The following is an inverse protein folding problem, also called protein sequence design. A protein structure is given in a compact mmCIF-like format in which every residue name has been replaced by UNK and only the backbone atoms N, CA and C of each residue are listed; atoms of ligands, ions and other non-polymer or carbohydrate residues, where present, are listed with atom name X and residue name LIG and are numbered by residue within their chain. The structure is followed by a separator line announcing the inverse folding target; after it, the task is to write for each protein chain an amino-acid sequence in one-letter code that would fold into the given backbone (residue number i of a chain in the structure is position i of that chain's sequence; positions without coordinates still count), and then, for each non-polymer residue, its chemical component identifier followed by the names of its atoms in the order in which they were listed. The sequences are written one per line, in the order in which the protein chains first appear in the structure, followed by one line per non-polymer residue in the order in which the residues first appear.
data_IF_193704430003
#
_entry.id   IF_193704430003
#
_cell.length_a   1.000
_cell.length_b   1.000
_cell.length_c   1.000
_cell.angle_alpha   90.00
_cell.angle_beta   90.00
_cell.angle_gamma   90.00
#
_symmetry.space_group_name_H-M   'P 1'
#
loop_
_entity.id
_entity.type
_entity.pdbx_description
1 polymer ?
#
# COMPACT_ATOMS: atom_id res chain seq x y z
N UNK A 1 17.43 33.23 -14.29
CA UNK A 1 17.04 32.41 -13.30
C UNK A 1 16.68 30.89 -13.81
N UNK A 2 16.42 30.98 -15.22
CA UNK A 2 16.14 29.41 -15.51
C UNK A 2 17.35 28.39 -15.55
N UNK A 3 18.41 29.24 -15.69
CA UNK A 3 19.82 28.16 -15.79
C UNK A 3 19.79 27.83 -14.30
N UNK A 4 19.65 28.21 -13.47
CA UNK A 4 20.00 27.73 -11.87
C UNK A 4 18.75 26.64 -11.72
N UNK A 5 17.68 26.66 -11.98
CA UNK A 5 16.63 25.44 -12.27
C UNK A 5 17.16 24.10 -12.82
N UNK A 6 17.63 24.38 -14.42
CA UNK A 6 18.23 23.59 -14.81
C UNK A 6 19.21 22.21 -13.91
N UNK A 7 20.36 23.37 -13.50
CA UNK A 7 21.53 22.74 -12.84
C UNK A 7 21.06 21.92 -11.40
N UNK A 8 19.97 22.42 -10.88
CA UNK A 8 19.27 22.01 -9.32
C UNK A 8 18.82 20.49 -9.95
N UNK A 9 17.96 20.30 -11.20
CA UNK A 9 17.50 18.84 -11.53
C UNK A 9 18.42 17.70 -12.31
N UNK A 10 19.51 18.41 -12.86
CA UNK A 10 20.40 17.40 -13.31
C UNK A 10 21.33 16.97 -12.63
N UNK A 11 21.53 17.99 -11.42
CA UNK A 11 22.43 17.24 -10.05
C UNK A 11 21.75 16.67 -8.94
N UNK A 12 20.52 16.46 -8.85
CA UNK A 12 19.63 15.59 -8.02
C UNK A 12 19.36 14.39 -8.89
N UNK A 13 19.52 14.72 -10.24
CA UNK A 13 19.34 13.19 -10.86
C UNK A 13 20.62 12.31 -10.87
N UNK A 14 21.99 13.09 -11.31
CA UNK A 14 23.38 12.38 -10.96
C UNK A 14 23.51 11.64 -9.47
N UNK A 15 22.98 12.41 -8.68
CA UNK A 15 23.03 11.99 -7.38
C UNK A 15 22.48 10.35 -6.53
N UNK A 16 21.16 10.38 -7.66
CA UNK A 16 20.22 8.90 -7.87
C UNK A 16 21.44 8.20 -8.61
N UNK A 17 21.84 8.24 -9.28
CA UNK A 17 22.73 6.98 -10.21
C UNK A 17 24.31 6.92 -9.72
N UNK A 18 25.15 7.32 -8.87
CA UNK A 18 26.29 7.01 -8.09
C UNK A 18 26.45 6.11 -7.11
N UNK A 19 25.76 4.57 -7.11
CA UNK A 19 26.71 3.89 -6.53
C UNK A 19 27.70 3.79 -7.29
N UNK A 20 29.06 3.57 -6.57
CA UNK A 20 30.84 3.27 -6.62
C UNK A 20 31.55 4.02 -7.20
N UNK A 21 32.08 4.51 -6.21
CA UNK A 21 33.45 4.48 -5.62
C UNK A 21 34.59 5.34 -5.09
N UNK A 22 35.42 4.90 -4.16
CA UNK A 22 36.25 5.72 -3.53
C UNK A 22 37.36 6.11 -4.34
N UNK A 23 37.15 7.45 -4.92
CA UNK A 23 38.51 7.83 -5.56
C UNK A 23 39.03 8.77 -4.45
N UNK A 24 39.87 8.49 -3.52
CA UNK A 24 40.66 9.29 -2.93
C UNK A 24 41.24 10.45 -3.60
N UNK A 25 40.81 11.77 -3.61
CA UNK A 25 41.50 13.02 -4.37
C UNK A 25 42.47 13.14 -3.83
N UNK A 26 43.79 13.66 -4.17
CA UNK A 26 45.02 14.21 -3.87
C UNK A 26 44.95 15.36 -3.21
N UNK A 27 44.64 15.25 -1.71
CA UNK A 27 44.78 16.87 -1.14
C UNK A 27 46.30 17.18 -1.06
N UNK A 28 46.20 19.20 -1.38
CA UNK A 28 47.80 19.62 -2.01
C UNK A 28 48.28 19.88 -0.51
N UNK A 29 49.90 19.82 -0.18
CA UNK A 29 50.69 19.91 0.89
C UNK A 29 50.33 20.88 1.77
N UNK A 30 50.02 22.61 1.26
CA UNK A 30 49.11 23.26 1.72
C UNK A 30 48.20 22.87 2.65
N UNK A 31 47.30 22.58 1.98
CA UNK A 31 46.21 21.87 2.79
C UNK A 31 45.92 20.82 3.96
N UNK A 32 46.70 20.13 3.60
CA UNK A 32 47.56 19.20 4.72
C UNK A 32 47.86 19.77 5.95
N UNK A 33 48.73 20.72 5.72
CA UNK A 33 49.41 21.76 7.13
C UNK A 33 47.98 22.43 7.33
N UNK A 34 47.12 22.73 7.01
CA UNK A 34 45.50 23.54 7.62
C UNK A 34 44.35 22.50 7.76
N UNK A 35 44.58 21.27 7.17
CA UNK A 35 43.68 20.02 7.95
C UNK A 35 43.79 20.07 9.25
N UNK A 36 42.36 19.61 9.60
CA UNK A 36 42.60 19.67 11.49
C UNK A 36 43.62 18.12 11.81
N UNK A 37 43.59 17.76 12.95
CA UNK A 37 44.97 17.16 13.35
C UNK A 37 44.26 15.62 13.01
N UNK A 38 45.01 14.81 13.01
CA UNK A 38 44.38 13.22 12.38
C UNK A 38 43.26 12.90 13.45
N UNK A 39 43.08 13.37 14.47
CA UNK A 39 42.25 12.90 15.29
C UNK A 39 40.95 13.46 15.19
N UNK A 40 40.93 14.44 14.51
CA UNK A 40 39.71 15.11 13.75
C UNK A 40 39.02 14.99 12.41
N UNK A 41 40.32 14.24 12.02
CA UNK A 41 39.89 13.79 10.78
C UNK A 41 39.33 12.21 10.76
N UNK A 42 39.58 11.50 12.14
CA UNK A 42 38.78 10.54 12.23
C UNK A 42 37.18 10.35 12.74
N UNK A 43 36.78 12.11 13.74
CA UNK A 43 35.63 12.03 13.97
C UNK A 43 34.95 12.76 12.93
N UNK A 44 35.66 13.07 11.69
CA UNK A 44 34.60 13.55 10.61
C UNK A 44 34.19 12.30 9.89
N UNK A 45 35.13 11.19 9.49
CA UNK A 45 35.19 9.76 9.18
C UNK A 45 34.04 9.13 9.79
N UNK A 46 34.07 9.12 11.36
CA UNK A 46 33.18 8.51 12.17
C UNK A 46 31.81 9.09 11.78
N UNK A 47 31.57 10.31 11.85
CA UNK A 47 30.00 11.45 12.00
C UNK A 47 30.03 10.91 10.21
N UNK A 48 30.51 11.08 8.70
CA UNK A 48 29.84 10.38 7.87
C UNK A 48 29.10 8.60 7.68
N UNK A 49 30.60 7.88 8.71
CA UNK A 49 29.67 6.99 8.56
C UNK A 49 28.63 6.61 9.63
N UNK A 50 28.65 7.22 10.58
CA UNK A 50 26.75 7.64 11.22
C UNK A 50 26.01 8.13 10.37
N UNK A 51 25.97 8.71 9.43
CA UNK A 51 25.44 9.78 8.64
C UNK A 51 25.11 8.70 7.75
N UNK A 52 25.87 8.12 6.83
CA UNK A 52 25.00 7.42 5.80
C UNK A 52 24.76 6.13 6.34
N UNK A 53 25.21 5.40 7.76
CA UNK A 53 24.79 4.06 8.09
C UNK A 53 22.70 4.75 8.39
N UNK A 54 22.33 5.73 9.25
CA UNK A 54 21.20 6.27 9.42
C UNK A 54 20.27 6.81 7.94
N UNK A 55 20.74 6.88 7.20
CA UNK A 55 19.83 6.87 5.77
C UNK A 55 19.99 5.52 5.27
N UNK A 56 21.14 4.70 5.53
CA UNK A 56 20.63 3.10 4.74
C UNK A 56 19.50 2.78 5.40
N UNK A 57 19.53 2.70 7.16
CA UNK A 57 18.61 2.05 7.62
C UNK A 57 16.89 2.78 7.29
N UNK A 58 17.27 3.98 7.04
CA UNK A 58 15.69 4.64 6.68
C UNK A 58 15.48 4.16 5.43
N UNK A 59 16.54 3.89 4.23
CA UNK A 59 15.38 3.58 2.75
C UNK A 59 15.52 1.92 2.99
N UNK A 60 16.03 1.34 3.88
CA UNK A 60 16.21 0.00 3.82
C UNK A 60 14.44 -0.32 4.59
N UNK A 61 14.43 0.08 5.93
CA UNK A 61 13.06 0.10 6.36
C UNK A 61 11.88 0.45 5.32
N UNK A 62 11.82 1.76 4.48
CA UNK A 62 10.89 2.02 3.74
C UNK A 62 10.60 0.77 2.86
N UNK A 63 12.08 0.42 2.36
CA UNK A 63 11.98 -0.80 1.40
C UNK A 63 11.08 -1.91 2.04
N UNK A 64 10.95 -2.48 2.96
CA UNK A 64 10.60 -3.50 3.78
C UNK A 64 9.39 -3.47 3.77
N UNK A 65 8.84 -2.00 4.50
CA UNK A 65 7.75 -1.09 4.06
C UNK A 65 6.74 -1.16 2.79
N UNK A 66 7.21 -0.82 1.97
CA UNK A 66 6.28 -1.13 0.73
C UNK A 66 6.37 -2.09 0.19
N UNK A 67 7.44 -3.19 0.70
CA UNK A 67 6.84 -4.91 0.36
C UNK A 67 5.81 -5.50 1.13
N UNK A 68 5.82 -5.36 2.28
CA UNK A 68 5.01 -5.98 3.39
C UNK A 68 3.42 -5.38 2.83
N UNK A 69 3.25 -3.82 2.87
CA UNK A 69 2.15 -3.74 2.40
C UNK A 69 1.47 -4.10 0.78
N UNK A 70 2.67 -3.47 0.03
CA UNK A 70 2.44 -4.54 -1.43
C UNK A 70 1.56 -6.34 -1.67
N UNK A 71 2.48 -6.63 -0.68
CA UNK A 71 1.96 -8.10 0.01
C UNK A 71 0.70 -8.57 0.31
N UNK A 72 0.87 -7.64 1.40
CA UNK A 72 -0.71 -7.74 2.29
C UNK A 72 -1.99 -7.43 1.01
N UNK A 73 -1.83 -6.21 0.09
CA UNK A 73 -2.90 -6.10 -0.82
C UNK A 73 -3.00 -6.50 -1.74
N UNK A 74 -1.48 -7.41 -2.07
CA UNK A 74 -1.81 -8.66 -3.08
C UNK A 74 -2.43 -9.86 -2.87
N UNK A 75 -2.46 -10.33 -1.37
CA UNK A 75 -2.96 -11.68 -0.61
C UNK A 75 -4.72 -11.00 -0.71
N UNK A 76 -4.64 -10.04 -0.11
CA UNK A 76 -6.25 -9.47 0.20
C UNK A 76 -6.82 -9.48 -1.49
N UNK A 77 -6.94 -9.25 -2.41
CA UNK A 77 -7.13 -9.34 -3.86
C UNK A 77 -7.03 -10.36 -4.12
N UNK A 78 -6.29 -11.32 -4.14
CA UNK A 78 -6.34 -12.52 -4.44
C UNK A 78 -7.58 -13.61 -3.87
N UNK A 79 -7.80 -12.97 -2.33
CA UNK A 79 -8.64 -13.76 -1.29
C UNK A 79 -10.20 -13.32 -2.12
N UNK A 80 -10.20 -12.21 -2.57
CA UNK A 80 -11.62 -11.26 -2.74
C UNK A 80 -12.11 -11.78 -4.16
N UNK A 81 -10.67 -12.61 -5.08
CA UNK A 81 -11.28 -12.58 -6.42
C UNK A 81 -11.68 -14.16 -6.43
N UNK A 82 -10.70 -14.93 -5.16
CA UNK A 82 -11.40 -16.62 -5.06
C UNK A 82 -12.56 -16.57 -4.34
N UNK A 83 -13.46 -15.14 -3.66
CA UNK A 83 -14.50 -15.41 -2.48
C UNK A 83 -15.78 -15.03 -3.87
N UNK A 84 -15.28 -13.93 -4.43
CA UNK A 84 -16.42 -13.55 -5.22
C UNK A 84 -16.60 -14.57 -6.40
N UNK A 85 -15.36 -15.28 -6.87
CA UNK A 85 -15.67 -16.22 -8.00
C UNK A 85 -16.50 -17.74 -7.31
N UNK A 86 -16.13 -17.60 -6.23
CA UNK A 86 -17.02 -18.53 -5.97
C UNK A 86 -18.59 -18.43 -5.55
N UNK A 87 -18.70 -17.35 -5.43
CA UNK A 87 -20.12 -16.70 -4.89
C UNK A 87 -21.21 -16.64 -6.34
N UNK A 88 -20.57 -16.00 -7.13
CA UNK A 88 -20.75 -16.62 -9.01
C UNK A 88 -20.81 -17.48 -9.08
N UNK A 89 -19.89 -18.68 -8.84
CA UNK A 89 -20.36 -19.88 -9.54
C UNK A 89 -21.51 -20.52 -8.89
N UNK A 90 -21.76 -19.78 -7.36
CA UNK A 90 -22.96 -20.55 -7.27
C UNK A 90 -23.84 -19.87 -7.15
N UNK A 91 -24.32 -18.70 -7.43
CA UNK A 91 -25.91 -18.23 -8.02
C UNK A 91 -25.62 -18.82 -9.55
N UNK A 92 -24.70 -19.12 -10.32
CA UNK A 92 -24.82 -19.70 -11.63
C UNK A 92 -24.99 -20.70 -11.60
N UNK A 93 -24.65 -21.81 -10.71
CA UNK A 93 -25.24 -23.26 -10.32
C UNK A 93 -26.82 -23.39 -9.48
N UNK A 94 -26.68 -22.42 -9.21
CA UNK A 94 -28.62 -22.40 -8.23
C UNK A 94 -29.47 -22.27 -9.55
N UNK A 95 -28.65 -20.96 -10.14
CA UNK A 95 -29.96 -20.37 -10.71
C UNK A 95 -30.01 -21.24 -12.45
N UNK A 96 -28.99 -22.24 -13.18
CA UNK A 96 -29.13 -23.36 -13.72
C UNK A 96 -29.94 -24.41 -13.31
N UNK A 97 -29.90 -24.80 -12.08
CA UNK A 97 -30.45 -25.92 -11.36
C UNK A 97 -32.50 -25.35 -10.96
N UNK A 98 -32.68 -24.60 -11.01
CA UNK A 98 -33.94 -23.76 -11.15
C UNK A 98 -34.59 -24.09 -11.90
N UNK A 99 -33.98 -23.21 -12.74
CA UNK A 99 -34.41 -22.99 -14.43
C UNK A 99 -34.31 -23.85 -14.89
N UNK A 100 -33.86 -25.51 -15.24
CA UNK A 100 -33.67 -26.60 -15.59
C UNK A 100 -35.02 -27.37 -14.93
N UNK A 101 -35.10 -26.90 -13.30
CA UNK A 101 -36.41 -27.74 -12.75
C UNK A 101 -37.80 -27.35 -13.08
N UNK A 102 -37.69 -25.96 -13.44
CA UNK A 102 -38.93 -25.19 -13.74
C UNK A 102 -39.53 -25.32 -15.74
N UNK A 103 -37.97 -25.58 -16.72
CA UNK A 103 -38.58 -25.87 -17.42
C UNK A 103 -39.18 -27.87 -17.54
N UNK A 104 -38.36 -28.23 -17.12
CA UNK A 104 -38.91 -29.92 -16.62
C UNK A 104 -40.18 -29.47 -16.22
N UNK A 105 -40.75 -29.52 -15.15
CA UNK A 105 -42.22 -29.66 -14.95
C UNK A 105 -43.18 -28.54 -16.19
N UNK A 106 -42.38 -27.84 -16.67
CA UNK A 106 -43.56 -26.62 -17.66
C UNK A 106 -43.41 -28.17 -18.95
N UNK A 107 -42.31 -29.33 -19.39
CA UNK A 107 -42.69 -30.24 -20.06
C UNK A 107 -43.78 -31.25 -19.93
N UNK A 108 -43.89 -31.55 -18.18
CA UNK A 108 -44.59 -32.35 -17.59
C UNK A 108 -45.89 -31.75 -17.59
N UNK A 109 -46.72 -30.39 -17.58
CA UNK A 109 -47.77 -29.52 -17.84
C UNK A 109 -47.86 -29.37 -19.50
N UNK A 110 -47.15 -30.08 -20.23
CA UNK A 110 -47.01 -30.39 -21.63
C UNK A 110 -47.60 -28.39 -22.19
N UNK A 111 -47.07 -27.48 -21.42
CA UNK A 111 -47.59 -26.58 -22.24
C UNK A 111 -45.70 -25.54 -21.42
N UNK A 112 -45.17 -25.15 -22.28
CA UNK A 112 -43.97 -24.50 -22.36
C UNK A 112 -43.79 -23.01 -22.26
N UNK A 113 -45.19 -22.45 -23.01
CA UNK A 113 -45.34 -21.02 -22.88
C UNK A 113 -46.77 -20.52 -22.08
N UNK A 114 -46.47 -21.76 -20.94
CA UNK A 114 -47.80 -21.08 -19.77
C UNK A 114 -47.11 -19.94 -19.23
N UNK A 115 -48.00 -18.53 -19.36
CA UNK A 115 -47.60 -17.27 -18.41
C UNK A 115 -46.95 -17.30 -17.43
N UNK A 116 -47.79 -18.09 -16.58
CA UNK A 116 -46.86 -18.40 -15.16
C UNK A 116 -45.20 -18.81 -14.98
N UNK A 117 -45.05 -20.10 -15.83
CA UNK A 117 -43.75 -20.18 -16.51
C UNK A 117 -42.65 -19.66 -16.87
N UNK A 118 -42.95 -18.70 -17.69
CA UNK A 118 -42.46 -17.87 -18.38
C UNK A 118 -41.78 -16.67 -17.90
N UNK A 119 -42.83 -15.94 -16.05
CA UNK A 119 -43.09 -15.18 -15.89
C UNK A 119 -42.03 -15.77 -14.57
N UNK A 120 -41.92 -16.56 -13.97
CA UNK A 120 -41.03 -17.78 -12.96
C UNK A 120 -39.58 -17.30 -13.57
N UNK A 121 -39.74 -17.53 -14.78
CA UNK A 121 -38.24 -18.07 -15.29
C UNK A 121 -37.52 -16.76 -15.46
N UNK A 122 -38.52 -15.87 -16.06
CA UNK A 122 -38.14 -14.07 -15.99
C UNK A 122 -37.68 -13.30 -14.54
N UNK A 123 -38.23 -13.74 -13.72
CA UNK A 123 -37.81 -13.69 -12.59
C UNK A 123 -36.79 -14.30 -11.88
N UNK A 124 -36.28 -15.51 -12.03
CA UNK A 124 -35.03 -16.26 -11.94
C UNK A 124 -33.90 -15.25 -12.74
N UNK A 125 -33.95 -15.21 -13.65
CA UNK A 125 -32.82 -14.24 -14.90
C UNK A 125 -32.92 -12.88 -13.84
N UNK A 126 -33.91 -12.14 -13.63
CA UNK A 126 -33.66 -11.13 -12.62
C UNK A 126 -33.08 -11.43 -11.67
N UNK A 127 -33.48 -11.93 -10.64
CA UNK A 127 -32.73 -12.17 -9.25
C UNK A 127 -31.54 -12.72 -9.44
N UNK A 128 -31.11 -13.77 -10.39
CA UNK A 128 -29.26 -13.59 -11.05
C UNK A 128 -28.78 -12.37 -11.29
N UNK A 129 -29.05 -11.44 -12.35
CA UNK A 129 -28.87 -9.98 -12.91
C UNK A 129 -28.68 -9.08 -11.44
N UNK A 130 -29.24 -9.22 -10.39
CA UNK A 130 -29.48 -8.21 -9.36
C UNK A 130 -28.19 -8.84 -8.90
N UNK A 131 -28.34 -9.93 -8.13
CA UNK A 131 -27.37 -10.68 -7.38
C UNK A 131 -25.78 -10.30 -7.77
N UNK A 132 -25.74 -10.40 -9.51
CA UNK A 132 -24.27 -10.07 -9.93
C UNK A 132 -23.92 -8.36 -9.76
N UNK A 133 -25.60 -7.63 -9.99
CA UNK A 133 -24.56 -6.22 -9.60
C UNK A 133 -23.92 -5.94 -8.32
N UNK A 134 -24.95 -6.86 -6.81
CA UNK A 134 -24.24 -6.68 -5.87
C UNK A 134 -23.42 -7.01 -5.55
N UNK A 135 -22.55 -7.74 -6.51
CA UNK A 135 -21.33 -8.99 -6.08
C UNK A 135 -20.48 -7.40 -6.46
N UNK A 136 -20.84 -6.94 -7.36
CA UNK A 136 -20.26 -5.71 -8.13
C UNK A 136 -19.72 -4.69 -7.54
N UNK A 137 -20.68 -4.24 -6.76
CA UNK A 137 -20.73 -3.32 -5.64
C UNK A 137 -20.03 -3.63 -4.41
N UNK A 138 -20.24 -4.79 -4.18
CA UNK A 138 -19.52 -5.28 -2.96
C UNK A 138 -17.62 -5.34 -3.34
N UNK A 139 -17.54 -5.56 -4.41
CA UNK A 139 -16.26 -5.47 -5.28
C UNK A 139 -15.36 -3.88 -5.31
N UNK A 140 -16.44 -3.18 -5.76
CA UNK A 140 -16.09 -1.46 -5.70
C UNK A 140 -15.95 -0.96 -3.88
N UNK A 141 -16.63 -1.38 -3.09
CA UNK A 141 -16.61 -1.47 -1.83
C UNK A 141 -15.29 -1.96 -1.32
N UNK A 142 -14.73 -3.07 -1.66
CA UNK A 142 -13.47 -3.57 -1.18
C UNK A 142 -12.26 -2.82 -1.62
N UNK A 143 -12.10 -2.80 -3.18
CA UNK A 143 -11.82 -1.80 -3.84
C UNK A 143 -11.30 -0.08 -3.02
N UNK A 144 -12.64 0.52 -2.41
CA UNK A 144 -12.32 1.59 -2.35
C UNK A 144 -11.81 1.81 -0.80
N UNK A 145 -12.34 1.01 0.42
CA UNK A 145 -11.72 0.91 1.65
C UNK A 145 -9.98 0.41 1.17
N UNK A 146 -9.83 -0.56 0.50
CA UNK A 146 -8.37 -0.82 0.23
C UNK A 146 -7.60 -0.21 -0.58
N UNK A 147 -8.19 1.06 -0.95
CA UNK A 147 -7.73 2.79 -1.78
C UNK A 147 -7.53 3.33 -0.28
N UNK A 148 -8.57 3.61 0.56
CA UNK A 148 -8.44 4.33 1.72
C UNK A 148 -7.90 3.79 2.38
N UNK A 149 -7.52 2.92 3.09
CA UNK A 149 -6.44 1.98 3.72
C UNK A 149 -5.06 2.35 3.88
N UNK A 150 -4.69 2.47 2.14
CA UNK A 150 -3.39 2.38 1.86
C UNK A 150 -2.43 4.32 1.47
N UNK A 151 -4.47 5.36 1.52
CA UNK A 151 -4.15 6.65 1.52
C UNK A 151 -4.22 7.36 3.12
N UNK A 152 -4.54 6.37 3.96
CA UNK A 152 -4.72 7.32 5.22
C UNK A 152 -4.02 6.75 6.22
N UNK A 153 -3.19 5.57 6.14
CA UNK A 153 -2.24 4.72 6.75
C UNK A 153 -0.78 4.44 6.35
N UNK A 154 -0.65 4.55 5.14
CA UNK A 154 0.85 4.39 4.52
C UNK A 154 1.40 5.78 4.02
N UNK A 155 0.61 6.11 3.35
CA UNK A 155 1.24 7.17 2.71
C UNK A 155 1.71 8.71 3.63
N UNK A 156 0.74 9.13 4.43
CA UNK A 156 1.76 9.58 5.58
C UNK A 156 3.07 9.17 6.45
N UNK A 157 2.72 8.27 6.64
CA UNK A 157 4.02 7.45 7.14
C UNK A 157 5.59 7.34 5.95
N UNK A 158 5.55 7.38 4.60
CA UNK A 158 6.21 7.51 3.79
C UNK A 158 6.70 9.14 3.59
N UNK A 159 5.87 10.01 3.41
CA UNK A 159 5.95 11.42 3.77
C UNK A 159 6.47 11.56 4.90
N UNK A 160 6.64 11.57 6.00
CA UNK A 160 7.06 11.67 7.42
C UNK A 160 8.47 10.96 7.41
N UNK A 161 9.34 9.89 6.96
CA UNK A 161 10.46 9.32 6.82
C UNK A 161 11.14 10.69 5.56
N UNK A 162 10.48 10.48 4.47
CA UNK A 162 11.59 11.34 3.53
C UNK A 162 10.97 12.81 4.16
N UNK A 163 10.72 13.12 4.63
CA UNK A 163 10.70 14.84 5.23
C UNK A 163 12.16 14.76 6.40
N UNK A 164 11.86 13.43 7.29
CA UNK A 164 12.99 13.71 8.61
C UNK A 164 14.30 13.35 7.79
N UNK A 165 14.26 12.52 7.37
CA UNK A 165 15.75 12.49 6.60
C UNK A 165 16.29 13.72 5.44
N UNK A 166 15.21 14.14 5.23
CA UNK A 166 15.65 15.44 4.10
C UNK A 166 15.82 16.57 5.00
N UNK A 167 15.45 16.71 6.05
CA UNK A 167 15.63 17.67 7.00
C UNK A 167 17.04 17.48 7.40
N UNK A 168 17.45 16.29 8.52
CA UNK A 168 18.54 16.00 8.45
C UNK A 168 19.94 16.52 7.44
N UNK A 169 19.57 15.85 6.30
CA UNK A 169 20.53 16.31 4.92
C UNK A 169 20.50 17.31 4.90
N UNK A 170 19.23 18.53 4.78
CA UNK A 170 19.53 20.13 4.66
C UNK A 170 20.06 20.59 6.02
N UNK A 171 19.73 19.99 7.35
CA UNK A 171 20.86 21.09 8.54
C UNK A 171 22.16 20.71 8.83
N UNK A 172 22.71 19.33 7.82
CA UNK A 172 24.43 18.86 7.53
C UNK A 172 24.43 20.75 6.70
N UNK A 173 24.26 20.25 5.17
CA UNK A 173 23.96 21.33 4.31
C UNK A 173 24.43 22.82 4.87
N UNK A 174 23.17 23.00 5.44
CA UNK A 174 23.03 24.18 6.08
C UNK A 174 24.70 24.69 6.89
N UNK A 175 24.82 23.39 7.92
CA UNK A 175 25.90 24.03 8.88
C UNK A 175 26.97 23.97 8.06
N UNK A 176 27.23 23.23 7.48
CA UNK A 176 28.53 22.86 6.22
C UNK A 176 28.95 24.51 5.51
N UNK A 177 27.72 24.93 4.74
CA UNK A 177 27.85 25.94 3.98
C UNK A 177 28.03 27.34 4.94
N UNK A 178 27.81 27.17 6.36
CA UNK A 178 27.80 28.12 7.27
C UNK A 178 28.67 28.62 8.10
N UNK A 179 29.50 27.46 8.29
CA UNK A 179 30.92 27.67 9.60
C UNK A 179 31.69 27.06 8.48
N UNK A 180 32.76 28.19 8.97
CA UNK A 180 34.21 27.59 8.03
C UNK A 180 34.84 26.46 9.17
N UNK A 181 34.79 25.78 8.13
CA UNK A 181 34.96 24.29 9.15
C UNK A 181 36.56 23.99 9.00
N UNK A 182 37.13 25.04 8.63
CA UNK A 182 38.84 24.93 8.54
C UNK A 182 39.26 25.50 9.76
N UNK A 183 38.43 27.06 10.37
CA UNK A 183 38.79 27.25 12.00
C UNK A 183 38.01 26.94 12.78
N UNK A 184 36.76 26.34 12.18
CA UNK A 184 36.14 25.95 14.18
C UNK A 184 35.16 24.47 13.60
N UNK A 185 35.96 23.94 13.22
CA UNK A 185 35.58 22.53 13.37
C UNK A 185 35.29 21.91 14.24
N UNK A 186 35.67 21.83 15.31
CA UNK A 186 34.98 21.45 16.51
C UNK A 186 33.82 21.78 17.10
N UNK A 187 33.22 22.73 16.78
CA UNK A 187 32.17 23.97 17.28
C UNK A 187 31.38 23.26 16.40
N UNK A 188 31.85 23.01 15.22
CA UNK A 188 30.83 22.78 14.07
C UNK A 188 30.63 21.12 14.26
N UNK A 189 31.42 20.56 14.61
CA UNK A 189 31.42 18.69 14.95
C UNK A 189 30.45 18.73 16.01
N UNK A 190 30.24 18.99 16.87
CA UNK A 190 29.50 19.52 18.11
C UNK A 190 28.44 20.02 17.71
N UNK A 191 27.92 20.80 17.13
CA UNK A 191 26.83 21.13 17.12
C UNK A 191 25.88 20.21 16.02
N UNK A 192 26.78 19.48 14.97
CA UNK A 192 26.69 18.36 13.78
C UNK A 192 26.15 17.32 14.46
N UNK A 193 26.81 16.59 15.81
CA UNK A 193 26.42 15.91 16.42
C UNK A 193 25.27 15.79 17.89
N UNK A 194 25.35 17.44 18.05
CA UNK A 194 23.68 17.51 18.34
C UNK A 194 22.91 17.44 17.24
N UNK A 195 23.12 17.84 16.70
CA UNK A 195 21.77 17.77 15.35
C UNK A 195 21.26 16.30 14.91
N UNK A 196 22.41 15.43 14.59
CA UNK A 196 22.59 13.90 14.79
C UNK A 196 21.41 13.53 15.50
N UNK A 197 22.16 13.75 17.27
CA UNK A 197 21.41 13.09 18.23
C UNK A 197 19.89 13.30 17.82
N UNK A 198 19.80 14.77 17.72
CA UNK A 198 18.13 14.82 17.34
C UNK A 198 17.74 14.23 16.73
N UNK A 199 17.66 14.19 15.53
CA UNK A 199 17.37 13.53 14.01
C UNK A 199 17.47 11.98 14.53
N UNK A 200 18.38 11.69 15.41
CA UNK A 200 18.15 10.02 15.75
C UNK A 200 16.78 9.43 16.36
N UNK A 201 16.83 10.11 17.73
CA UNK A 201 15.52 10.50 18.54
C UNK A 201 14.59 10.47 17.51
N UNK A 202 14.22 11.32 16.37
CA UNK A 202 13.07 11.54 15.51
C UNK A 202 12.91 10.31 14.61
N UNK A 203 13.99 9.67 14.14
CA UNK A 203 14.11 8.32 13.06
C UNK A 203 13.49 7.18 14.24
N UNK A 204 13.87 6.77 15.28
CA UNK A 204 13.60 5.99 16.59
C UNK A 204 12.08 6.17 16.73
N UNK A 205 11.29 7.30 16.69
CA UNK A 205 10.23 7.41 16.90
C UNK A 205 9.50 7.19 15.83
N UNK A 206 9.99 7.74 14.67
CA UNK A 206 9.45 7.50 13.20
C UNK A 206 9.58 5.82 13.26
N UNK A 207 10.13 5.22 13.33
CA UNK A 207 10.40 3.63 12.89
C UNK A 207 9.48 3.00 14.10
N UNK A 208 9.24 3.45 14.96
CA UNK A 208 8.08 3.04 16.37
C UNK A 208 6.85 2.99 15.52
N UNK A 209 6.45 4.19 15.48
CA UNK A 209 4.96 4.93 14.82
C UNK A 209 4.92 3.82 13.72
N UNK A 210 5.55 3.49 12.49
CA UNK A 210 5.60 2.64 11.41
C UNK A 210 5.27 1.41 12.10
N UNK A 211 5.85 0.51 12.98
CA UNK A 211 5.28 -0.85 13.34
C UNK A 211 4.44 -0.69 13.85
N UNK A 212 3.52 0.35 14.38
CA UNK A 212 2.36 0.42 14.69
C UNK A 212 1.06 0.59 13.96
N UNK A 213 1.87 1.16 12.76
CA UNK A 213 1.00 1.58 11.88
C UNK A 213 0.97 0.73 10.94
N UNK A 214 1.88 -0.52 10.56
CA UNK A 214 1.78 -2.05 9.92
C UNK A 214 0.87 -2.38 10.62
N UNK A 215 0.70 -2.74 11.85
CA UNK A 215 0.03 -3.59 12.92
C UNK A 215 -1.71 -3.11 12.26
N UNK A 216 -1.96 -1.56 12.73
CA UNK A 216 -3.34 -0.88 12.22
C UNK A 216 -3.56 -1.18 10.82
N UNK A 217 -2.65 -1.27 9.85
CA UNK A 217 -2.80 -1.67 7.97
C UNK A 217 -3.50 -2.71 8.75
N UNK A 218 -2.61 -4.22 8.81
CA UNK A 218 -2.95 -5.49 8.60
C UNK A 218 -4.33 -5.83 9.53
N UNK A 219 -4.81 -4.94 10.69
CA UNK A 219 -6.07 -4.79 11.55
C UNK A 219 -7.20 -4.07 10.28
N UNK A 220 -6.93 -2.99 9.87
CA UNK A 220 -7.80 -2.39 8.51
C UNK A 220 -8.26 -3.53 7.49
N UNK A 221 -7.49 -3.96 6.76
CA UNK A 221 -6.87 -5.60 6.08
C UNK A 221 -8.29 -6.24 6.14
N UNK A 222 -7.63 -6.46 7.54
CA UNK A 222 -8.77 -8.20 8.12
C UNK A 222 -9.61 -7.52 8.11
N UNK A 223 -10.12 -6.22 8.55
CA UNK A 223 -11.71 -5.84 8.79
C UNK A 223 -12.35 -5.76 7.90
N UNK A 224 -11.90 -4.91 6.78
CA UNK A 224 -12.17 -4.89 4.85
C UNK A 224 -12.59 -6.36 4.28
N UNK A 225 -11.68 -7.64 4.93
CA UNK A 225 -12.23 -8.77 4.46
C UNK A 225 -13.39 -9.52 4.90
N UNK A 226 -12.78 -9.35 5.93
CA UNK A 226 -14.29 -9.63 6.90
C UNK A 226 -15.56 -9.29 6.93
N UNK A 227 -15.93 -7.87 6.59
CA UNK A 227 -16.69 -7.24 5.95
C UNK A 227 -17.44 -7.64 4.68
N UNK A 228 -16.49 -7.67 3.95
CA UNK A 228 -16.70 -8.62 2.50
C UNK A 228 -17.25 -9.44 2.38
N UNK A 229 -16.39 -10.31 2.89
CA UNK A 229 -16.80 -11.73 3.13
C UNK A 229 -18.34 -11.64 3.64
N UNK A 230 -18.57 -11.28 4.26
CA UNK A 230 -20.00 -11.75 5.29
C UNK A 230 -21.00 -10.90 4.41
N UNK A 231 -20.91 -9.41 3.33
CA UNK A 231 -21.32 -9.27 2.65
C UNK A 231 -21.55 -10.19 1.42
N UNK A 232 -20.37 -10.98 0.23
CA UNK A 232 -20.30 -11.72 -0.31
C UNK A 232 -21.20 -13.19 0.06
N UNK A 233 -21.50 -13.46 1.58
CA UNK A 233 -21.77 -14.91 1.59
C UNK A 233 -23.41 -14.84 1.63
N UNK A 234 -23.50 -13.30 2.16
CA UNK A 234 -25.23 -12.92 2.47
C UNK A 234 -26.01 -12.74 1.12
N UNK A 235 -25.39 -12.17 -0.32
CA UNK A 235 -25.46 -12.17 -1.25
C UNK A 235 -26.08 -13.54 -1.67
N UNK A 236 -25.00 -14.55 -0.99
CA UNK A 236 -25.16 -16.20 -2.13
C UNK A 236 -26.31 -16.58 -1.41
N UNK A 237 -26.23 -16.55 0.18
CA UNK A 237 -27.52 -17.09 0.51
C UNK A 237 -28.88 -16.54 0.68
N UNK A 238 -29.02 -15.92 0.25
CA UNK A 238 -30.27 -14.52 0.04
C UNK A 238 -30.74 -14.96 -1.40
N UNK A 239 -29.81 -15.00 -2.55
CA UNK A 239 -29.83 -15.43 -3.88
C UNK A 239 -30.62 -17.19 -3.98
N UNK A 240 -30.09 -18.04 -2.81
CA UNK A 240 -29.98 -19.55 -2.77
C UNK A 240 -31.56 -19.78 -2.26
N UNK A 241 -31.80 -18.70 -1.22
CA UNK A 241 -33.24 -18.89 -0.44
C UNK A 241 -34.19 -18.65 -1.07
N UNK A 242 -34.17 -17.09 -2.15
CA UNK A 242 -35.28 -16.63 -3.14
C UNK A 242 -35.64 -17.80 -4.23
N UNK A 243 -34.20 -18.03 -4.94
CA UNK A 243 -34.31 -19.37 -6.02
C UNK A 243 -35.42 -20.42 -5.45
N UNK A 244 -34.92 -20.75 -4.43
CA UNK A 244 -36.05 -21.89 -3.37
C UNK A 244 -37.25 -21.64 -3.84
N UNK A 245 -37.90 -20.51 -3.48
CA UNK A 245 -38.93 -20.23 -3.20
C UNK A 245 -39.84 -19.87 -4.66
N UNK A 246 -39.18 -19.32 -5.04
CA UNK A 246 -39.24 -18.79 -6.48
C UNK A 246 -39.46 -20.58 -7.18
N UNK A 247 -38.21 -21.37 -6.90
CA UNK A 247 -38.96 -22.88 -7.82
C UNK A 247 -40.16 -23.43 -7.20
N UNK A 248 -40.26 -23.58 -5.62
CA UNK A 248 -41.58 -24.00 -5.03
C UNK A 248 -43.25 -23.28 -5.89
N UNK A 249 -42.72 -21.74 -6.12
CA UNK A 249 -43.90 -21.03 -6.47
C UNK A 249 -44.41 -21.58 -8.62
N UNK A 250 -42.88 -21.90 -9.11
CA UNK A 250 -43.13 -22.54 -10.26
C UNK A 250 -43.71 -23.82 -10.33
N UNK A 251 -43.51 -25.03 -9.54
CA UNK A 251 -43.82 -25.67 -9.60
C UNK A 251 -45.60 -25.92 -9.30
N UNK A 252 -46.42 -24.83 -8.63
CA UNK A 252 -47.62 -24.81 -8.97
C UNK A 252 -48.28 -24.38 -9.85
N UNK A 253 -47.37 -23.77 -11.04
CA UNK A 253 -48.39 -23.49 -12.28
C UNK A 253 -48.80 -24.75 -12.97
N UNK A 254 -50.17 -24.70 -13.10
CA UNK A 254 -50.81 -25.62 -13.86
C UNK A 254 -51.42 -24.93 -15.53
#
# INVERSE_FOLDING_TARGET
MWQKFALLTVLAFCACQQLVWSKTVAVPEVVKKVLPRAADSEVLIEFDRLFNQLHYDVDYKLRVLRMNQSLAIKNLNAQFISRFGIVITQIQEEKLRVKDAILQHALEIGNTQNPCIVEKNDEALRQATQSAADISLAAELAYADMSTASRVFFYPQVQAFQNSSTALQSTVVEKLSRSNAVTDLDITLAELAYYYEGEENKIERVLTGIEQELANFQEVVNNVRRDIWAMSDTIARNFVFNMGLLLEDALQCS
#
